data_IF_503023121394
#
_entry.id   IF_503023121394
#
_cell.length_a   1.000
_cell.length_b   1.000
_cell.length_c   1.000
_cell.angle_alpha   90.00
_cell.angle_beta   90.00
_cell.angle_gamma   90.00
#
_symmetry.space_group_name_H-M   'P 1'
#
loop_
_entity.id
_entity.type
_entity.pdbx_description
1 polymer ?
#
# COMPACT_ATOMS: atom_id res chain seq x y z
N UNK A 1 -2.68 -27.18 -15.06
CA UNK A 1 -1.39 -26.94 -14.09
C UNK A 1 -1.33 -25.56 -14.01
N UNK A 2 -1.81 -24.72 -13.29
CA UNK A 2 -1.57 -24.24 -11.93
C UNK A 2 -1.30 -23.20 -11.46
N UNK A 3 -1.66 -21.86 -11.59
CA UNK A 3 -1.07 -20.85 -11.50
C UNK A 3 0.29 -20.45 -11.80
N UNK A 4 0.26 -19.35 -12.98
CA UNK A 4 1.45 -18.61 -12.90
C UNK A 4 2.62 -18.14 -11.82
N UNK A 5 3.24 -18.30 -11.31
CA UNK A 5 3.69 -17.94 -10.05
C UNK A 5 4.01 -16.44 -10.74
N UNK A 6 3.42 -15.88 -9.77
CA UNK A 6 4.13 -14.20 -9.49
C UNK A 6 5.24 -13.94 -9.24
N UNK A 7 5.85 -13.39 -10.33
CA UNK A 7 7.03 -13.14 -9.76
C UNK A 7 7.04 -11.80 -9.21
N UNK A 8 7.64 -11.78 -7.79
CA UNK A 8 7.77 -10.97 -7.05
C UNK A 8 8.63 -10.16 -7.46
N UNK A 9 7.59 -8.96 -7.98
CA UNK A 9 8.47 -7.60 -8.33
C UNK A 9 9.22 -6.99 -7.82
N UNK A 10 9.71 -7.40 -6.38
CA UNK A 10 10.41 -6.59 -5.56
C UNK A 10 9.58 -5.88 -4.89
N UNK A 11 8.33 -6.03 -4.88
CA UNK A 11 7.26 -5.00 -4.56
C UNK A 11 6.39 -5.75 -3.10
N UNK A 12 6.21 -5.31 -1.83
CA UNK A 12 5.08 -5.73 -1.08
C UNK A 12 4.23 -5.19 -1.27
N UNK A 13 3.47 -5.29 -1.88
CA UNK A 13 1.73 -4.92 -1.07
C UNK A 13 0.87 -4.82 0.24
N UNK A 14 0.53 -4.04 1.03
CA UNK A 14 -0.08 -4.42 1.82
C UNK A 14 -1.27 -3.09 1.72
N UNK A 15 -2.89 -4.13 1.53
CA UNK A 15 -4.05 -3.32 2.01
C UNK A 15 -4.64 -2.77 2.94
N UNK A 16 -5.04 -1.92 2.99
CA UNK A 16 -6.02 -1.22 4.34
C UNK A 16 -7.33 -0.45 4.34
N UNK A 17 -7.82 -0.71 5.06
CA UNK A 17 -9.34 -0.78 5.14
C UNK A 17 -10.03 -0.14 6.50
N UNK A 18 -9.65 1.61 6.08
CA UNK A 18 -9.98 2.34 7.72
C UNK A 18 -10.88 3.15 7.02
N UNK A 19 -11.52 4.08 8.20
CA UNK A 19 -12.69 5.34 8.31
C UNK A 19 -11.61 6.37 6.77
N UNK A 20 -12.28 7.02 6.64
CA UNK A 20 -11.85 8.55 6.17
C UNK A 20 -10.04 8.92 5.93
N UNK A 21 -10.61 9.20 7.73
CA UNK A 21 -9.58 10.06 8.41
C UNK A 21 -8.67 9.13 8.62
N UNK A 22 -8.81 8.07 9.54
CA UNK A 22 -7.55 7.51 9.57
C UNK A 22 -6.90 6.87 8.59
N UNK A 23 -7.54 6.70 7.27
CA UNK A 23 -6.85 6.03 5.78
C UNK A 23 -6.12 7.09 5.54
N UNK A 24 -6.11 8.12 5.67
CA UNK A 24 -5.29 9.37 5.22
C UNK A 24 -4.26 9.64 6.05
N UNK A 25 -4.33 9.11 7.77
CA UNK A 25 -3.32 9.17 8.49
C UNK A 25 -2.46 8.06 8.23
N UNK A 26 -2.97 6.87 8.14
CA UNK A 26 -2.18 5.61 7.65
C UNK A 26 -1.52 5.38 6.66
N UNK A 27 -2.17 6.55 5.48
CA UNK A 27 -0.97 6.40 4.32
C UNK A 27 0.30 7.36 4.72
N UNK A 28 -0.37 8.55 5.50
CA UNK A 28 0.71 9.44 5.85
C UNK A 28 2.27 8.74 6.41
N UNK A 29 1.39 7.94 7.78
CA UNK A 29 2.58 6.98 8.77
C UNK A 29 3.05 6.39 7.51
N UNK A 30 2.70 5.13 6.64
CA UNK A 30 3.82 4.73 5.90
C UNK A 30 4.92 5.19 4.72
N UNK A 31 3.83 6.48 4.37
CA UNK A 31 5.13 7.35 3.61
C UNK A 31 5.93 7.30 4.70
N UNK A 32 6.03 8.19 5.68
CA UNK A 32 6.79 8.74 6.59
C UNK A 32 7.79 7.70 7.17
N UNK A 33 7.31 6.50 7.80
CA UNK A 33 8.06 5.53 8.22
C UNK A 33 8.94 4.48 7.14
N UNK A 34 8.49 4.59 5.69
CA UNK A 34 8.94 3.86 4.65
C UNK A 34 9.15 4.73 3.49
N UNK A 35 10.16 5.89 3.81
CA UNK A 35 10.30 7.25 2.61
C UNK A 35 10.47 6.63 1.12
N UNK A 36 9.92 7.02 0.47
CA UNK A 36 9.52 7.22 -1.45
C UNK A 36 11.21 6.66 -1.73
N UNK A 37 12.05 7.78 -1.42
CA UNK A 37 13.73 7.19 -2.07
C UNK A 37 14.74 6.25 -1.81
N UNK A 38 14.21 5.53 -0.40
CA UNK A 38 14.55 4.31 0.32
C UNK A 38 13.95 3.16 -0.10
N UNK A 39 12.71 3.04 -0.26
CA UNK A 39 11.39 1.65 -0.42
C UNK A 39 10.58 2.30 -2.00
N UNK A 40 9.99 3.47 -2.74
CA UNK A 40 9.64 3.46 -3.53
C UNK A 40 7.90 3.44 -3.39
N UNK A 41 7.77 3.76 -1.75
CA UNK A 41 6.35 3.38 -1.45
C UNK A 41 5.74 4.46 -1.88
N UNK A 42 4.87 3.81 -2.47
CA UNK A 42 3.31 4.39 -3.55
C UNK A 42 1.58 3.65 -3.01
N UNK A 43 0.90 4.58 -3.14
CA UNK A 43 -0.14 4.06 -3.08
C UNK A 43 -0.64 3.61 -4.66
N UNK A 44 -0.53 2.05 -4.70
CA UNK A 44 -1.08 1.38 -5.65
C UNK A 44 -2.61 1.67 -6.14
N UNK A 45 -3.39 1.41 -5.18
CA UNK A 45 -4.91 1.60 -5.87
C UNK A 45 -5.74 2.25 -4.82
N UNK A 46 -6.60 2.94 -4.64
CA UNK A 46 -7.60 3.24 -3.47
C UNK A 46 -8.80 3.27 -4.06
N UNK A 47 -9.61 2.72 -2.89
CA UNK A 47 -11.39 3.58 -3.43
C UNK A 47 -12.25 3.40 -2.11
N UNK A 48 -12.93 4.31 -2.50
CA UNK A 48 -14.35 4.10 -1.19
C UNK A 48 -15.46 3.37 -0.80
N UNK A 49 -15.47 3.19 -0.06
CA UNK A 49 -16.40 1.86 0.45
C UNK A 49 -17.66 2.79 1.01
N UNK A 50 -18.89 2.54 1.32
CA UNK A 50 -19.97 2.75 1.76
C UNK A 50 -19.84 3.10 3.65
N UNK A 51 -19.92 3.87 4.02
CA UNK A 51 -19.66 4.04 5.56
C UNK A 51 -18.38 5.37 5.84
N UNK A 52 -18.30 5.76 4.92
CA UNK A 52 -16.85 6.20 5.11
C UNK A 52 -15.64 5.94 5.38
N UNK A 53 -15.52 5.25 4.75
CA UNK A 53 -14.31 4.08 4.86
C UNK A 53 -13.66 4.14 3.00
N UNK A 54 -12.10 4.17 3.36
CA UNK A 54 -11.51 4.27 2.24
C UNK A 54 -10.50 2.50 2.53
N UNK A 55 -10.43 1.85 1.55
CA UNK A 55 -9.72 0.59 1.22
C UNK A 55 -8.29 1.29 0.23
N UNK A 56 -6.98 1.40 0.84
CA UNK A 56 -6.00 1.47 -0.05
C UNK A 56 -4.99 0.47 0.05
N UNK A 57 -4.53 -0.05 -1.11
CA UNK A 57 -3.13 -0.93 -0.78
C UNK A 57 -1.97 0.00 -1.44
N UNK A 58 -1.18 0.01 -0.35
CA UNK A 58 0.22 0.71 -0.74
C UNK A 58 0.88 -0.47 -1.36
N UNK A 59 2.11 0.07 -1.85
CA UNK A 59 2.54 -0.77 -2.30
C UNK A 59 4.29 -0.27 -2.32
N UNK A 60 5.30 -1.11 -1.57
CA UNK A 60 6.68 -0.77 -1.37
C UNK A 60 7.56 -1.75 -1.69
N UNK A 61 9.12 -1.44 -2.27
CA UNK A 61 10.21 -2.55 -2.43
C UNK A 61 10.46 -3.11 -0.96
N UNK A 62 11.07 -4.57 -1.23
CA UNK A 62 10.61 -5.32 0.30
C UNK A 62 12.32 -5.11 0.93
N UNK A 63 12.80 -4.67 -0.05
CA UNK A 63 14.51 -4.25 0.21
C UNK A 63 14.78 -2.87 -0.11
N UNK A 64 15.15 -1.84 0.85
CA UNK A 64 16.05 -0.51 0.23
C UNK A 64 16.84 -0.62 -0.74
N UNK A 65 17.47 0.38 -2.02
CA UNK A 65 18.25 0.00 -2.95
C UNK A 65 19.28 0.85 -1.79
#
# INVERSE_FOLDING_TARGET
MGRASVKDDGFRRETFTLPRGEAREKAREQLHRYPKAAYATEIEFWRELPGDRIEFTIRRLTSAD
#
